data_IF_355754025052
#
_entry.id   IF_355754025052
#
_cell.length_a   1.000
_cell.length_b   1.000
_cell.length_c   1.000
_cell.angle_alpha   90.00
_cell.angle_beta   90.00
_cell.angle_gamma   90.00
#
_symmetry.space_group_name_H-M   'P 1'
#
loop_
_entity.id
_entity.type
_entity.pdbx_description
1 polymer ?
#
# COMPACT_ATOMS: atom_id res chain seq x y z
N UNK A 1 15.12 18.18 -3.25
CA UNK A 1 14.34 17.25 -1.51
C UNK A 1 14.86 17.59 -0.29
N UNK A 2 14.55 17.46 0.51
CA UNK A 2 15.03 18.22 2.16
C UNK A 2 14.99 16.98 2.73
N UNK A 3 14.34 15.48 2.47
CA UNK A 3 14.38 14.76 3.48
C UNK A 3 15.83 13.74 3.32
N UNK A 4 16.68 13.80 3.92
CA UNK A 4 17.87 13.07 4.04
C UNK A 4 17.81 11.62 3.77
N UNK A 5 16.27 11.00 5.10
CA UNK A 5 16.32 9.54 5.06
C UNK A 5 15.87 9.41 3.68
N UNK A 6 14.48 9.73 2.91
CA UNK A 6 14.29 9.40 1.78
C UNK A 6 15.01 9.05 0.25
N UNK A 7 16.67 10.30 0.38
CA UNK A 7 17.18 9.98 -0.12
C UNK A 7 18.82 8.53 0.17
N UNK A 8 18.68 8.57 1.07
CA UNK A 8 19.19 7.31 1.48
C UNK A 8 18.86 6.25 1.21
N UNK A 9 17.10 5.84 1.53
CA UNK A 9 16.51 4.87 1.54
C UNK A 9 16.33 4.51 -0.56
N UNK A 10 15.61 5.36 -1.06
CA UNK A 10 15.39 5.43 -2.62
C UNK A 10 16.69 5.58 -3.34
N UNK A 11 17.89 6.19 -2.91
CA UNK A 11 19.13 6.68 -4.29
C UNK A 11 20.34 5.75 -3.94
N UNK A 12 20.56 5.73 -2.56
CA UNK A 12 22.08 5.39 -2.21
C UNK A 12 21.99 3.69 -1.49
N UNK A 13 20.78 3.10 -0.92
CA UNK A 13 21.05 2.15 -0.59
C UNK A 13 18.84 1.62 -1.55
N UNK A 14 18.93 2.08 -3.10
CA UNK A 14 17.77 1.41 -3.31
C UNK A 14 17.27 0.22 -3.26
N UNK A 15 18.35 -0.75 -3.32
CA UNK A 15 18.31 -2.04 -3.60
C UNK A 15 17.94 -2.83 -2.25
N UNK A 16 18.16 -1.94 -1.16
CA UNK A 16 17.72 -2.46 0.20
C UNK A 16 16.28 -2.72 0.28
N UNK A 17 15.82 -1.44 -0.35
CA UNK A 17 14.48 -0.81 -0.44
C UNK A 17 13.75 -1.87 -1.67
N UNK A 18 14.47 -2.48 -2.60
CA UNK A 18 13.48 -3.39 -3.67
C UNK A 18 13.68 -4.05 -2.81
N UNK A 19 14.71 -4.75 -2.16
CA UNK A 19 14.61 -5.53 -1.08
C UNK A 19 13.41 -6.11 -0.15
N UNK A 20 12.73 -5.12 0.56
CA UNK A 20 11.94 -4.75 1.33
C UNK A 20 10.68 -5.36 0.71
N UNK A 21 10.31 -3.87 -0.70
CA UNK A 21 8.97 -4.26 -0.57
C UNK A 21 9.10 -5.97 -1.72
N UNK A 22 10.06 -6.34 -2.28
CA UNK A 22 9.84 -8.10 -2.60
C UNK A 22 9.75 -9.06 -1.30
N UNK A 23 10.57 -8.93 -0.26
CA UNK A 23 9.90 -9.70 1.12
C UNK A 23 8.77 -9.27 1.12
N UNK A 24 7.59 -7.82 1.00
CA UNK A 24 6.37 -7.84 1.64
C UNK A 24 5.45 -8.22 0.37
N UNK A 25 6.01 -8.91 -0.58
CA UNK A 25 5.27 -8.98 -2.09
C UNK A 25 5.26 -10.26 -1.59
N UNK A 26 6.23 -10.99 -1.49
CA UNK A 26 6.39 -12.40 -1.36
C UNK A 26 5.34 -12.80 -0.73
N UNK A 27 5.81 -12.48 0.70
CA UNK A 27 4.80 -12.99 2.04
C UNK A 27 3.31 -12.59 1.82
N UNK A 28 3.02 -11.35 1.17
CA UNK A 28 1.36 -11.17 0.71
C UNK A 28 0.83 -12.45 -0.15
N UNK A 29 1.42 -12.64 -1.09
CA UNK A 29 1.50 -13.85 -1.88
C UNK A 29 1.14 -15.18 -1.83
N UNK A 30 2.24 -15.60 -0.35
CA UNK A 30 2.76 -16.90 0.28
C UNK A 30 1.16 -17.15 1.27
N UNK A 31 0.76 -16.17 1.47
CA UNK A 31 -0.44 -16.10 2.53
C UNK A 31 -1.56 -16.12 1.46
N UNK A 32 -1.44 -15.49 0.59
CA UNK A 32 -2.79 -15.61 -0.40
C UNK A 32 -3.05 -16.97 -0.83
N UNK A 33 -1.73 -17.49 -1.45
CA UNK A 33 -1.54 -18.96 -1.57
C UNK A 33 -1.70 -20.01 -0.87
N UNK A 34 -1.04 -19.75 0.67
CA UNK A 34 -1.82 -20.46 1.62
C UNK A 34 -3.34 -20.89 2.07
N UNK A 35 -4.16 -19.76 1.56
CA UNK A 35 -5.31 -19.28 2.20
C UNK A 35 -6.23 -19.35 1.13
N UNK A 36 -6.11 -19.84 0.18
CA UNK A 36 -6.64 -20.08 -1.00
C UNK A 36 -7.54 -21.27 -1.01
N UNK A 37 -7.68 -22.24 -0.11
CA UNK A 37 -8.54 -23.42 -0.75
C UNK A 37 -9.32 -23.45 0.71
N UNK A 38 -9.45 -22.26 1.77
CA UNK A 38 -10.16 -22.40 2.69
C UNK A 38 -11.52 -21.40 2.87
N UNK A 39 -11.60 -20.67 1.26
CA UNK A 39 -12.77 -19.83 0.79
C UNK A 39 -14.02 -20.83 0.20
N UNK A 40 -15.06 -20.62 1.59
CA UNK A 40 -16.48 -20.95 1.48
C UNK A 40 -17.15 -19.62 0.80
N UNK A 41 -17.64 -19.58 -0.08
CA UNK A 41 -18.71 -18.55 -1.09
C UNK A 41 -19.89 -18.16 -0.75
N UNK A 42 -20.32 -19.19 0.02
CA UNK A 42 -21.34 -19.30 0.87
C UNK A 42 -21.47 -18.60 2.07
N UNK A 43 -20.61 -18.67 3.11
CA UNK A 43 -20.56 -17.88 4.45
C UNK A 43 -21.06 -16.52 4.31
N UNK A 44 -22.20 -16.56 4.55
CA UNK A 44 -23.29 -15.04 4.34
C UNK A 44 -22.61 -14.60 5.96
N UNK A 45 -21.92 -13.34 5.73
CA UNK A 45 -21.37 -12.50 7.20
C UNK A 45 -22.79 -12.02 7.58
N UNK A 46 -22.85 -12.06 8.98
CA UNK A 46 -23.41 -10.90 9.31
C UNK A 46 -22.72 -9.76 10.22
N UNK A 47 -22.04 -8.79 9.46
CA UNK A 47 -21.01 -8.52 9.72
C UNK A 47 -21.29 -6.56 10.41
N UNK A 48 -22.29 -6.74 9.89
CA UNK A 48 -22.89 -5.52 9.76
C UNK A 48 -23.14 -4.87 11.85
N UNK A 49 -22.00 -3.56 11.31
CA UNK A 49 -22.56 -2.55 12.54
C UNK A 49 -23.97 -2.19 13.02
N UNK A 50 -24.32 -2.40 14.30
CA UNK A 50 -25.46 -1.81 14.54
C UNK A 50 -25.97 -0.55 14.92
N UNK A 51 -24.63 0.34 14.91
CA UNK A 51 -24.65 1.46 15.56
C UNK A 51 -24.57 2.56 14.44
N UNK A 52 -25.27 3.35 14.24
CA UNK A 52 -25.43 4.58 13.01
C UNK A 52 -23.99 5.90 13.45
N UNK A 53 -24.02 5.42 14.81
CA UNK A 53 -23.23 7.10 15.30
C UNK A 53 -21.63 5.91 14.84
N UNK A 54 -21.34 4.98 15.14
CA UNK A 54 -20.20 4.04 15.13
C UNK A 54 -19.96 4.12 13.50
N UNK A 55 -20.65 4.09 13.11
CA UNK A 55 -20.61 3.89 11.44
C UNK A 55 -19.98 5.09 10.82
N UNK A 56 -21.20 5.85 11.03
CA UNK A 56 -20.72 7.55 10.54
C UNK A 56 -19.31 8.25 11.02
N UNK A 57 -19.25 8.05 12.43
CA UNK A 57 -17.40 8.14 12.77
C UNK A 57 -16.66 7.17 12.23
N UNK A 58 -16.85 6.07 12.22
CA UNK A 58 -15.28 4.88 11.57
C UNK A 58 -15.31 5.72 10.08
N UNK A 59 -16.70 5.62 9.11
CA UNK A 59 -16.34 6.26 7.89
C UNK A 59 -15.59 7.85 7.79
N UNK A 60 -15.52 8.83 8.48
CA UNK A 60 -14.92 9.76 8.92
C UNK A 60 -13.52 9.46 9.36
N UNK A 61 -13.21 8.57 9.53
CA UNK A 61 -11.98 8.16 10.51
C UNK A 61 -11.21 7.75 9.74
N UNK A 62 -11.89 6.95 8.67
CA UNK A 62 -11.51 6.07 7.42
C UNK A 62 -11.16 7.38 6.38
N UNK A 63 -12.31 8.13 6.10
CA UNK A 63 -11.45 8.98 5.06
C UNK A 63 -10.44 10.28 5.43
N UNK A 64 -10.51 10.33 6.21
CA UNK A 64 -9.32 10.63 7.56
C UNK A 64 -7.84 10.52 7.11
N UNK A 65 -7.88 8.91 7.24
CA UNK A 65 -6.69 8.16 7.39
C UNK A 65 -6.62 8.24 5.53
N UNK A 66 -7.41 8.23 4.55
CA UNK A 66 -6.93 7.89 3.31
C UNK A 66 -6.50 9.48 3.22
N UNK A 67 -6.96 10.66 3.32
CA UNK A 67 -5.98 11.51 2.83
C UNK A 67 -4.61 12.07 3.61
N UNK A 68 -4.29 11.53 5.15
CA UNK A 68 -3.73 11.70 5.39
C UNK A 68 -2.39 10.52 4.75
N UNK A 69 -2.95 9.56 4.70
CA UNK A 69 -2.01 8.04 3.52
C UNK A 69 -1.79 8.92 2.96
N UNK A 70 -2.28 9.40 1.82
CA UNK A 70 -1.86 10.19 0.24
C UNK A 70 -1.07 11.50 0.34
N UNK A 71 -1.77 12.15 1.83
CA UNK A 71 -0.24 13.36 1.92
C UNK A 71 0.83 12.93 2.50
N UNK A 72 1.46 11.68 3.54
CA UNK A 72 2.36 10.75 3.27
C UNK A 72 3.28 10.87 3.02
N UNK A 73 2.53 9.72 1.59
CA UNK A 73 2.87 9.66 0.62
C UNK A 73 4.08 10.55 -0.47
N UNK A 74 3.01 11.82 -1.17
CA UNK A 74 3.15 12.88 -1.28
C UNK A 74 4.48 13.64 -0.96
N UNK A 75 4.43 13.72 0.32
CA UNK A 75 5.28 14.51 0.68
C UNK A 75 6.22 14.38 1.23
N UNK A 76 6.76 12.80 1.18
CA UNK A 76 8.20 11.63 1.27
C UNK A 76 8.96 12.80 1.44
N UNK A 77 9.70 13.89 -0.08
CA UNK A 77 10.81 13.98 -0.33
C UNK A 77 10.75 15.44 0.66
N UNK A 78 10.20 15.52 1.30
CA UNK A 78 9.95 16.74 2.33
C UNK A 78 9.76 16.75 3.30
N UNK A 79 8.81 15.90 4.25
CA UNK A 79 8.83 15.73 5.48
C UNK A 79 8.94 14.16 6.32
N UNK A 80 9.52 14.00 7.09
CA UNK A 80 9.29 12.45 7.64
C UNK A 80 8.25 11.60 7.23
N UNK A 81 8.26 10.68 6.97
CA UNK A 81 7.07 10.27 6.09
C UNK A 81 7.51 8.64 5.23
N UNK A 82 7.13 8.72 4.00
CA UNK A 82 7.25 8.26 2.85
C UNK A 82 6.12 6.98 2.18
N UNK A 83 6.47 6.20 1.61
CA UNK A 83 5.29 5.65 0.59
C UNK A 83 5.31 4.07 1.35
N UNK A 84 6.00 3.64 2.48
CA UNK A 84 5.66 2.47 3.19
C UNK A 84 5.04 2.69 4.39
N UNK A 85 5.48 3.78 5.07
CA UNK A 85 4.19 4.60 5.81
C UNK A 85 3.11 4.87 5.80
N UNK A 86 3.03 5.42 4.56
CA UNK A 86 1.22 6.43 3.95
C UNK A 86 0.77 4.95 3.34
N UNK A 87 1.56 4.11 2.86
CA UNK A 87 0.57 2.78 2.85
C UNK A 87 -0.12 2.31 3.47
N UNK A 88 0.73 2.15 4.55
CA UNK A 88 0.18 1.29 5.61
C UNK A 88 -1.04 2.00 6.47
N UNK A 89 -0.82 3.51 6.64
CA UNK A 89 -2.29 4.24 6.42
C UNK A 89 -2.88 4.38 5.55
N UNK A 90 -2.69 4.08 4.41
CA UNK A 90 -3.88 3.97 3.34
C UNK A 90 -4.64 2.24 3.67
N UNK A 91 -4.13 1.53 4.12
CA UNK A 91 -4.51 0.20 4.00
C UNK A 91 -5.08 0.07 5.91
N UNK A 92 -4.96 0.80 6.40
CA UNK A 92 -5.56 1.28 7.65
C UNK A 92 -7.26 1.83 7.20
N UNK A 93 -7.56 2.59 6.75
CA UNK A 93 -8.51 3.61 6.48
C UNK A 93 -8.83 2.13 5.94
N UNK A 94 -8.55 1.32 4.68
CA UNK A 94 -9.81 0.50 3.85
C UNK A 94 -9.90 -0.73 5.01
N UNK A 95 -8.72 -1.19 5.80
CA UNK A 95 -9.70 -1.82 7.39
C UNK A 95 -11.05 -1.24 8.18
N UNK A 96 -10.77 -0.08 8.47
CA UNK A 96 -11.66 0.95 9.02
C UNK A 96 -12.94 0.69 8.40
N UNK A 97 -13.43 0.67 7.08
CA UNK A 97 -14.23 0.61 6.68
C UNK A 97 -15.17 -0.69 6.82
N UNK A 98 -14.18 -1.86 7.05
CA UNK A 98 -14.85 -3.03 7.12
C UNK A 98 -15.25 -2.57 9.08
N UNK A 99 -14.32 -3.06 9.61
CA UNK A 99 -14.67 -2.25 10.98
C UNK A 99 -15.76 -1.23 11.53
N UNK A 100 -15.94 -0.37 10.79
CA UNK A 100 -17.05 0.10 11.22
C UNK A 100 -18.15 0.10 10.11
N UNK A 101 -18.09 -0.56 9.75
CA UNK A 101 -19.24 -0.80 8.59
C UNK A 101 -19.83 -2.38 8.06
N UNK A 102 -19.26 -3.07 6.54
CA UNK A 102 -19.86 -3.98 6.68
C UNK A 102 -18.64 -4.71 5.23
N UNK A 103 -18.43 -6.18 5.17
CA UNK A 103 -17.26 -6.87 4.60
C UNK A 103 -17.80 -6.87 3.34
N UNK A 104 -19.07 -6.18 2.63
CA UNK A 104 -19.52 -5.79 1.11
C UNK A 104 -19.11 -4.69 0.89
N UNK A 105 -18.85 -3.64 1.41
CA UNK A 105 -19.12 -2.37 1.71
C UNK A 105 -16.97 -2.03 1.03
N UNK A 106 -16.64 -2.76 2.11
CA UNK A 106 -14.81 -3.14 2.11
C UNK A 106 -14.40 -3.64 1.01
N UNK A 107 -15.30 -4.69 -0.09
CA UNK A 107 -14.49 -5.70 -0.82
C UNK A 107 -15.11 -5.02 -1.88
N UNK A 108 -15.89 -3.44 -2.41
CA UNK A 108 -16.21 -2.99 -3.00
C UNK A 108 -15.03 -2.11 -3.51
N UNK A 109 -14.59 -1.43 -2.55
CA UNK A 109 -13.35 -0.77 -2.39
C UNK A 109 -12.22 -2.04 -2.52
N UNK A 110 -12.14 -2.29 -2.40
CA UNK A 110 -10.57 -3.60 -2.65
C UNK A 110 -11.34 -4.80 -3.60
N UNK A 111 -11.25 -4.53 -4.79
CA UNK A 111 -11.60 -5.62 -5.92
C UNK A 111 -10.47 -6.03 -5.91
N UNK A 112 -10.11 -7.19 -6.16
CA UNK A 112 -9.03 -8.19 -6.53
C UNK A 112 -8.32 -8.04 -7.36
N UNK A 113 -8.78 -7.84 -8.62
CA UNK A 113 -7.60 -7.28 -9.77
C UNK A 113 -7.27 -5.94 -9.39
N UNK A 114 -7.93 -4.71 -8.56
CA UNK A 114 -7.17 -3.86 -8.59
C UNK A 114 -6.22 -3.77 -7.41
N UNK A 115 -6.40 -4.46 -6.58
CA UNK A 115 -5.48 -4.54 -5.50
C UNK A 115 -3.79 -5.86 -5.96
N UNK A 116 -4.17 -6.43 -6.83
CA UNK A 116 -3.35 -7.24 -7.51
C UNK A 116 -2.20 -6.91 -8.87
N UNK A 117 -3.12 -5.85 -9.07
CA UNK A 117 -2.55 -4.77 -10.03
C UNK A 117 -1.67 -3.83 -9.01
N UNK A 118 -1.97 -2.85 -8.40
CA UNK A 118 -1.52 -2.20 -7.75
C UNK A 118 -0.06 -2.76 -6.79
N UNK A 119 -0.69 -4.03 -6.43
CA UNK A 119 0.89 -5.01 -5.82
C UNK A 119 1.48 -5.37 -6.50
N UNK A 120 1.25 -5.28 -7.94
CA UNK A 120 2.52 -5.44 -8.89
C UNK A 120 2.99 -4.51 -9.31
N UNK A 121 2.84 -3.28 -9.30
CA UNK A 121 3.13 -2.01 -10.20
C UNK A 121 4.11 -1.39 -8.99
N UNK A 122 4.38 -1.60 -7.92
CA UNK A 122 5.15 -1.11 -6.87
C UNK A 122 6.60 -1.78 -7.79
N UNK A 123 6.96 -3.05 -7.56
CA UNK A 123 8.06 -3.57 -7.87
C UNK A 123 8.18 -3.73 -9.80
N UNK A 124 6.97 -3.23 -10.30
CA UNK A 124 7.76 -2.99 -11.67
C UNK A 124 8.21 -1.82 -12.07
N UNK A 125 7.69 -1.18 -11.36
CA UNK A 125 7.98 0.72 -10.92
C UNK A 125 9.20 0.92 -10.87
N UNK A 126 9.94 0.12 -9.75
CA UNK A 126 11.43 -0.26 -9.53
C UNK A 126 11.93 -0.91 -10.56
N UNK A 127 11.50 -1.96 -11.11
CA UNK A 127 12.27 -2.44 -11.81
C UNK A 127 12.42 -1.63 -13.83
N UNK A 128 11.19 -0.90 -13.71
CA UNK A 128 11.40 -0.26 -14.92
C UNK A 128 11.99 1.75 -14.60
N UNK A 129 11.94 1.99 -13.39
CA UNK A 129 13.15 2.91 -13.31
C UNK A 129 14.50 2.96 -13.12
N UNK A 130 15.01 1.56 -12.33
CA UNK A 130 16.20 0.86 -12.48
C UNK A 130 16.79 0.62 -13.61
N UNK A 131 15.82 0.00 -14.68
CA UNK A 131 16.47 -0.30 -16.07
C UNK A 131 16.91 0.84 -16.82
N UNK A 132 15.97 1.98 -16.58
CA UNK A 132 16.10 2.82 -17.45
C UNK A 132 17.40 3.87 -16.78
N UNK A 133 17.61 4.07 -15.50
CA UNK A 133 18.77 4.12 -14.73
C UNK A 133 20.25 4.09 -15.33
N UNK A 134 20.43 2.26 -15.62
CA UNK A 134 21.26 2.05 -16.28
C UNK A 134 21.86 2.33 -18.03
N UNK A 135 20.08 2.38 -18.55
CA UNK A 135 20.29 3.01 -20.30
C UNK A 135 21.03 4.11 -20.10
N UNK A 136 20.27 5.25 -18.95
CA UNK A 136 21.41 6.36 -19.42
C UNK A 136 22.92 6.13 -18.48
N UNK A 137 23.60 5.22 -18.23
CA UNK A 137 24.56 4.77 -18.01
C UNK A 137 25.11 5.27 -16.90
N UNK A 138 24.04 5.25 -15.74
CA UNK A 138 24.38 5.52 -14.19
C UNK A 138 24.00 4.29 -13.34
N UNK A 139 23.94 3.77 -12.37
CA UNK A 139 23.68 2.99 -11.10
C UNK A 139 22.46 2.78 -11.64
N UNK A 140 22.29 1.76 -10.55
CA UNK A 140 20.66 0.70 -11.28
C UNK A 140 20.07 2.14 -9.95
N UNK A 141 19.14 2.24 -9.88
CA UNK A 141 18.03 2.93 -9.46
C UNK A 141 18.53 4.46 -8.80
N UNK A 142 19.85 5.43 -9.24
CA UNK A 142 20.39 6.60 -9.65
C UNK A 142 19.33 7.18 -10.11
N UNK A 143 19.15 8.42 -8.89
CA UNK A 143 17.74 9.60 -9.13
C UNK A 143 18.11 10.32 -10.35
N UNK A 144 17.10 10.20 -10.87
CA UNK A 144 17.08 11.32 -12.36
C UNK A 144 15.87 11.83 -12.49
N UNK A 145 15.96 12.77 -13.70
CA UNK A 145 14.54 13.08 -13.81
C UNK A 145 14.59 14.90 -13.41
N UNK A 146 13.42 15.82 -13.11
CA UNK A 146 13.86 17.32 -12.78
C UNK A 146 13.85 17.16 -11.20
N UNK A 147 15.22 17.62 -10.76
CA UNK A 147 15.11 17.49 -9.47
C UNK A 147 14.31 19.14 -8.29
N UNK A 148 13.47 19.50 -8.88
CA UNK A 148 13.29 21.35 -9.02
C UNK A 148 13.78 22.28 -7.87
N UNK A 149 12.77 22.85 -7.21
CA UNK A 149 13.47 23.55 -6.21
C UNK A 149 13.51 23.11 -4.72
N UNK A 150 14.25 23.12 -3.48
CA UNK A 150 14.70 22.29 -2.72
C UNK A 150 13.51 22.63 -2.01
N UNK A 151 12.98 21.55 -1.17
CA UNK A 151 11.73 22.07 -0.57
C UNK A 151 10.33 21.83 -0.73
N UNK A 152 10.31 21.35 -2.21
CA UNK A 152 8.74 21.46 -2.99
C UNK A 152 8.68 19.92 -3.40
N UNK A 153 7.45 19.89 -3.18
CA UNK A 153 6.67 18.40 -3.71
C UNK A 153 7.57 18.04 -5.24
N UNK A 154 8.11 18.93 -6.30
CA UNK A 154 8.60 18.21 -7.42
C UNK A 154 10.24 18.19 -7.09
N UNK A 155 10.37 18.27 -6.37
CA UNK A 155 12.00 18.07 -5.83
C UNK A 155 13.03 16.82 -5.78
N UNK A 156 12.08 15.34 -5.96
CA UNK A 156 12.47 13.96 -5.94
C UNK A 156 12.91 13.85 -6.91
N UNK A 157 12.85 14.24 -8.39
CA UNK A 157 13.03 13.36 -9.22
C UNK A 157 12.25 11.74 -9.42
N UNK A 158 12.83 11.07 -9.44
CA UNK A 158 12.44 8.96 -10.16
C UNK A 158 12.36 8.91 -8.49
N UNK A 159 12.72 9.87 -7.28
CA UNK A 159 12.34 9.31 -5.58
C UNK A 159 11.03 9.15 -5.24
N UNK A 160 10.73 10.28 -6.01
CA UNK A 160 9.21 10.67 -5.81
C UNK A 160 8.22 9.48 -6.62
N UNK A 161 8.57 9.07 -7.61
CA UNK A 161 8.20 7.74 -8.44
C UNK A 161 8.19 6.53 -7.51
N UNK A 162 9.45 6.28 -7.34
CA UNK A 162 9.64 4.87 -6.53
C UNK A 162 8.67 5.30 -5.08
N UNK A 163 8.61 6.43 -4.03
CA UNK A 163 7.97 6.37 -2.79
C UNK A 163 6.90 6.29 -3.28
N UNK A 164 5.90 6.57 -4.38
CA UNK A 164 4.12 6.45 -4.56
C UNK A 164 4.17 5.11 -5.46
N UNK A 165 5.13 4.08 -5.72
CA UNK A 165 4.94 3.45 -6.27
C UNK A 165 4.90 2.09 -5.05
N UNK A 166 6.16 2.19 -3.90
CA UNK A 166 6.05 1.79 -2.93
C UNK A 166 4.97 1.57 -1.93
N UNK A 167 4.45 3.26 -1.44
CA UNK A 167 3.05 3.34 -1.32
C UNK A 167 1.41 2.66 -1.83
N UNK A 168 1.51 2.67 -3.10
CA UNK A 168 0.70 1.91 -3.84
C UNK A 168 0.74 -0.13 -3.47
N UNK A 169 1.88 -0.40 -3.82
CA UNK A 169 2.37 -1.41 -3.28
C UNK A 169 2.29 -2.05 -2.02
N UNK A 170 2.75 -1.36 -0.72
CA UNK A 170 2.47 -1.50 0.78
C UNK A 170 1.20 -1.45 0.91
N UNK A 171 0.36 -0.45 0.54
CA UNK A 171 -1.31 -0.27 0.78
C UNK A 171 -2.05 -1.62 0.11
N UNK A 172 -1.46 -2.15 -0.83
CA UNK A 172 -2.46 -3.29 -1.90
C UNK A 172 -1.99 -4.66 -1.08
N UNK A 173 -0.93 -4.76 -0.79
CA UNK A 173 -0.41 -5.89 0.07
C UNK A 173 -0.62 -6.01 1.42
N UNK A 174 -0.88 -4.76 2.31
CA UNK A 174 -1.68 -5.04 3.80
C UNK A 174 -3.65 -5.36 3.17
N UNK A 175 -3.91 -4.64 2.02
CA UNK A 175 -5.22 -4.73 2.09
C UNK A 175 -5.28 -6.47 1.59
N UNK A 176 -4.47 -6.59 0.99
CA UNK A 176 -4.67 -8.62 1.04
C UNK A 176 -4.72 -9.28 1.79
N UNK A 177 -3.78 -8.76 2.80
CA UNK A 177 -3.36 -9.71 3.94
C UNK A 177 -4.51 -9.63 4.92
N UNK A 178 -5.08 -8.23 4.66
CA UNK A 178 -6.02 -8.28 5.67
C UNK A 178 -7.17 -9.36 5.41
N UNK A 179 -7.35 -9.28 3.64
CA UNK A 179 -8.59 -9.52 2.72
C UNK A 179 -8.80 -11.08 3.15
N UNK A 180 -7.67 -11.68 2.96
CA UNK A 180 -7.27 -12.88 3.13
C UNK A 180 -7.53 -13.64 4.76
N UNK A 181 -7.15 -12.86 5.85
CA UNK A 181 -7.17 -13.20 7.01
C UNK A 181 -8.58 -13.34 7.54
N UNK A 182 -9.27 -11.98 7.02
CA UNK A 182 -10.49 -11.74 7.18
C UNK A 182 -11.29 -13.65 6.23
N UNK A 183 -11.12 -13.80 5.18
CA UNK A 183 -12.09 -14.90 4.69
C UNK A 183 -11.64 -15.69 5.32
N UNK A 184 -10.39 -16.25 6.39
CA UNK A 184 -10.22 -17.16 6.73
C UNK A 184 -11.13 -17.54 8.14
N UNK A 185 -11.07 -16.03 9.00
CA UNK A 185 -11.90 -16.03 9.71
C UNK A 185 -13.69 -16.35 9.67
N UNK A 186 -13.94 -16.08 8.55
CA UNK A 186 -15.61 -16.49 8.16
C UNK A 186 -15.59 -17.95 8.42
N UNK A 187 -14.88 -18.76 7.29
CA UNK A 187 -14.63 -20.70 7.26
C UNK A 187 -14.87 -21.22 8.90
N UNK A 188 -14.04 -20.83 10.16
CA UNK A 188 -13.69 -21.24 10.98
C UNK A 188 -14.68 -21.03 11.91
N UNK A 189 -15.69 -20.26 11.86
CA UNK A 189 -16.96 -19.25 12.47
C UNK A 189 -18.17 -20.02 11.94
N UNK A 190 -18.15 -21.19 10.93
CA UNK A 190 -19.53 -20.98 10.27
C UNK A 190 -20.26 -22.08 10.85
N UNK A 191 -21.09 -21.80 11.25
CA UNK A 191 -21.96 -23.28 12.34
C UNK A 191 -21.84 -24.63 11.50
N UNK A 192 -21.57 -25.48 11.62
CA UNK A 192 -21.53 -26.81 11.22
C UNK A 192 -22.52 -27.27 11.13
#
# INVERSE_FOLDING_TARGET
>A
MTNVVTAVVFDYRGVDTLGEEFILFAAAMGVALLLREVRDPRARRNDRVSSDAVRLAGVGFAAGLFVLGLSVVAHGPITPGGGFQGGVVLASAFALVYLAGDYRSYRKLTPSFGIDLAKGTGLGVFTVVGIVSLLLGTAYLHNFGPLGTAGTLASGGTISILNIATGLEVMAAFVLLFTEFLEELAVTRAPR
#
